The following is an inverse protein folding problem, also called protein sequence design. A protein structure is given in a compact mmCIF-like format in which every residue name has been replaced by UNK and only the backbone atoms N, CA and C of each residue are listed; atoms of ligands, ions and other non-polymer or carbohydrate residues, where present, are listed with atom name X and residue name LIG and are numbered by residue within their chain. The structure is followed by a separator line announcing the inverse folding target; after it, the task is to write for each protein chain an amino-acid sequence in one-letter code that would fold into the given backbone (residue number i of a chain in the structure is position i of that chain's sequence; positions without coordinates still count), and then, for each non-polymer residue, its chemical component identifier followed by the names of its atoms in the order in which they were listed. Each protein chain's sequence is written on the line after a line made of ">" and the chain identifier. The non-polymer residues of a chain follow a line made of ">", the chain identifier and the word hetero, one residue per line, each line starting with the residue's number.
data_IF_450736710711
#
_entry.id   IF_450736710711
#
_cell.length_a   1.000
_cell.length_b   1.000
_cell.length_c   1.000
_cell.angle_alpha   90.00
_cell.angle_beta   90.00
_cell.angle_gamma   90.00
#
_symmetry.space_group_name_H-M   'P 1'
#
loop_
_entity.id
_entity.type
_entity.pdbx_description
1 polymer ?
#
# COMPACT_ATOMS: atom_id res chain seq x y z
N UNK A 1 4.11 4.67 26.97
CA UNK A 1 3.73 4.63 25.89
C UNK A 1 4.28 3.27 24.89
N UNK A 2 5.55 3.80 24.29
CA UNK A 2 6.14 2.68 23.84
C UNK A 2 6.35 1.28 24.56
N UNK A 3 5.98 1.19 25.49
CA UNK A 3 6.13 -0.29 26.29
C UNK A 3 4.93 -1.08 25.96
N UNK A 4 4.05 -0.34 26.30
CA UNK A 4 2.99 -0.87 25.62
C UNK A 4 2.10 -0.98 24.58
N UNK A 5 2.45 -0.20 24.16
CA UNK A 5 2.28 -0.55 22.20
C UNK A 5 3.43 -1.75 21.82
N UNK A 6 4.56 -1.99 22.36
CA UNK A 6 4.93 -3.15 22.34
C UNK A 6 4.42 -4.70 22.31
N UNK A 7 3.62 -4.89 23.45
CA UNK A 7 3.18 -5.52 24.40
C UNK A 7 1.98 -5.38 23.75
N UNK A 8 0.82 -4.80 23.14
CA UNK A 8 -0.30 -4.53 22.01
C UNK A 8 -0.03 -5.64 21.23
N UNK A 9 1.37 -5.35 20.56
CA UNK A 9 1.49 -6.09 19.31
C UNK A 9 1.85 -7.17 19.77
N UNK A 10 2.70 -7.80 20.71
CA UNK A 10 2.69 -9.17 21.12
C UNK A 10 1.38 -9.93 21.16
N UNK A 11 0.76 -9.43 21.61
CA UNK A 11 -0.71 -10.11 22.00
C UNK A 11 -1.40 -9.95 20.73
N UNK A 12 -1.91 -8.75 19.62
CA UNK A 12 -1.83 -9.13 18.52
C UNK A 12 -1.40 -10.09 17.51
N UNK A 13 0.12 -10.21 17.81
CA UNK A 13 0.34 -11.41 17.03
C UNK A 13 0.58 -12.75 17.53
N UNK A 14 0.00 -12.96 18.80
CA UNK A 14 -0.63 -14.40 19.03
C UNK A 14 -1.73 -14.26 18.21
N UNK A 15 -2.67 -13.59 18.55
CA UNK A 15 -4.10 -13.74 17.72
C UNK A 15 -4.17 -13.83 16.48
N UNK A 16 -3.12 -13.73 15.90
CA UNK A 16 -2.79 -13.62 14.10
C UNK A 16 -2.09 -14.87 14.06
N UNK A 17 -1.80 -15.60 15.01
CA UNK A 17 -1.01 -16.66 14.62
C UNK A 17 -1.74 -17.96 15.32
N UNK A 18 -2.69 -17.40 16.12
CA UNK A 18 -4.26 -18.61 16.56
C UNK A 18 -5.01 -18.30 15.20
N UNK A 19 -5.52 -17.23 14.49
CA UNK A 19 -6.78 -17.26 13.52
C UNK A 19 -5.78 -17.87 12.25
N UNK A 20 -4.46 -17.77 11.79
CA UNK A 20 -3.87 -18.82 10.70
C UNK A 20 -3.97 -20.20 11.03
N UNK A 21 -3.89 -20.69 12.73
CA UNK A 21 -3.44 -21.94 13.07
C UNK A 21 -5.06 -22.75 12.85
N UNK A 22 -6.55 -21.58 12.93
CA UNK A 22 -7.86 -22.12 12.68
C UNK A 22 -7.98 -22.15 11.55
N UNK A 23 -7.52 -21.16 10.66
CA UNK A 23 -7.82 -21.57 9.16
C UNK A 23 -6.73 -20.82 8.11
N UNK A 24 -5.80 -21.98 7.91
CA UNK A 24 -4.55 -21.33 7.91
C UNK A 24 -4.13 -21.45 5.67
N UNK A 25 -5.71 -21.32 5.70
CA UNK A 25 -6.27 -21.07 4.09
C UNK A 25 -6.96 -19.58 3.89
N UNK A 26 -7.28 -18.88 4.71
CA UNK A 26 -7.72 -18.14 4.80
C UNK A 26 -6.69 -16.80 4.33
N UNK A 27 -6.71 -16.34 2.77
CA UNK A 27 -6.01 -15.92 2.18
C UNK A 27 -5.84 -14.44 2.47
N UNK A 28 -7.21 -13.78 3.01
CA UNK A 28 -7.18 -12.61 3.74
C UNK A 28 -6.34 -12.36 4.86
N UNK A 29 -6.56 -13.26 6.00
CA UNK A 29 -6.29 -13.69 7.27
C UNK A 29 -4.68 -13.45 7.01
N UNK A 30 -4.30 -13.99 6.24
CA UNK A 30 -2.32 -14.04 5.73
C UNK A 30 -2.24 -12.84 5.65
N UNK A 31 -2.59 -12.46 4.33
CA UNK A 31 -2.50 -10.93 4.26
C UNK A 31 -2.59 -9.48 4.93
N UNK A 32 -3.45 -9.71 5.63
CA UNK A 32 -3.77 -8.63 7.21
C UNK A 32 -2.47 -8.84 7.88
N UNK A 33 -1.90 -10.31 8.46
CA UNK A 33 -1.10 -10.83 9.45
C UNK A 33 0.13 -10.14 8.54
N UNK A 34 0.57 -10.65 7.51
CA UNK A 34 1.58 -9.92 6.51
C UNK A 34 1.94 -8.77 6.81
N UNK A 35 1.09 -7.46 6.70
CA UNK A 35 0.88 -6.28 6.75
C UNK A 35 0.95 -5.86 8.23
N UNK A 36 0.54 -6.69 9.20
CA UNK A 36 1.21 -6.37 10.84
C UNK A 36 2.67 -6.72 10.80
N UNK A 37 2.94 -7.62 10.60
CA UNK A 37 4.68 -8.21 10.47
C UNK A 37 5.44 -7.01 9.52
N UNK A 38 5.22 -6.24 8.83
CA UNK A 38 5.90 -5.52 8.01
C UNK A 38 5.96 -4.33 8.99
N UNK A 39 4.44 -3.59 9.03
CA UNK A 39 4.50 -2.54 9.75
C UNK A 39 4.80 -2.75 11.36
N UNK A 40 4.57 -3.37 12.07
CA UNK A 40 4.61 -3.44 13.80
C UNK A 40 5.82 -3.56 14.24
N UNK A 41 6.33 -5.21 13.64
CA UNK A 41 7.04 -6.05 13.86
C UNK A 41 8.69 -5.89 13.15
N UNK A 42 8.47 -4.98 11.67
CA UNK A 42 9.25 -4.89 10.97
C UNK A 42 10.12 -6.40 10.64
N UNK A 43 9.18 -7.12 10.50
CA UNK A 43 9.91 -8.46 10.15
C UNK A 43 9.27 -8.93 8.69
N UNK A 44 10.33 -8.46 7.62
CA UNK A 44 10.12 -8.31 6.78
C UNK A 44 9.96 -9.67 5.85
N UNK A 45 10.94 -10.56 6.49
CA UNK A 45 11.27 -11.79 6.12
C UNK A 45 9.69 -12.93 6.26
N UNK A 46 9.47 -12.55 7.75
CA UNK A 46 7.87 -13.60 7.74
C UNK A 46 6.56 -12.75 6.87
N UNK A 47 6.80 -11.27 7.20
CA UNK A 47 6.21 -10.40 5.78
C UNK A 47 5.87 -11.19 4.80
N UNK A 48 7.00 -11.26 3.90
CA UNK A 48 6.75 -11.86 2.66
C UNK A 48 6.63 -13.37 2.58
N UNK A 49 6.82 -14.01 3.75
CA UNK A 49 6.65 -15.56 3.58
C UNK A 49 4.77 -15.72 3.52
N UNK A 50 4.30 -15.39 4.30
CA UNK A 50 2.82 -14.96 4.37
C UNK A 50 2.02 -14.01 3.44
N UNK A 51 2.39 -13.41 2.67
CA UNK A 51 1.96 -12.72 1.44
C UNK A 51 1.93 -13.76 0.18
N UNK A 52 3.32 -14.51 0.25
CA UNK A 52 3.31 -15.76 -0.72
C UNK A 52 2.44 -16.73 -0.24
N UNK A 53 2.09 -17.04 0.70
CA UNK A 53 1.18 -17.70 1.45
C UNK A 53 -0.57 -17.67 0.52
N UNK A 54 -0.45 -16.12 0.86
CA UNK A 54 -1.91 -15.78 0.86
C UNK A 54 -2.03 -16.08 -0.63
N UNK A 55 -0.96 -15.47 -1.77
CA UNK A 55 -0.96 -15.29 -3.07
C UNK A 55 -1.66 -16.73 -3.59
N UNK A 56 -0.64 -17.89 -2.94
CA UNK A 56 -0.99 -19.47 -3.09
C UNK A 56 -2.15 -19.57 -3.03
N UNK A 57 -2.88 -18.92 -2.26
CA UNK A 57 -4.47 -19.32 -1.65
C UNK A 57 -5.17 -18.91 -2.46
N UNK A 58 -5.06 -17.76 -2.77
CA UNK A 58 -6.07 -16.74 -3.55
C UNK A 58 -4.99 -15.93 -4.53
N UNK A 59 -5.12 -16.27 -5.88
CA UNK A 59 -3.71 -15.84 -6.65
C UNK A 59 -4.23 -14.32 -7.26
N UNK A 60 -5.48 -14.39 -7.54
CA UNK A 60 -6.14 -13.23 -8.74
C UNK A 60 -6.93 -12.38 -6.83
N UNK A 61 -6.88 -12.12 -5.83
CA UNK A 61 -7.46 -11.44 -4.88
C UNK A 61 -6.83 -10.54 -5.01
N UNK A 62 -8.22 -9.32 -5.28
CA UNK A 62 -6.86 -7.49 -5.46
C UNK A 62 -6.75 -6.81 -4.83
N UNK A 63 -6.92 -7.36 -3.31
CA UNK A 63 -6.64 -6.81 -1.95
C UNK A 63 -5.43 -7.10 -1.37
N UNK A 64 -4.98 -8.67 -2.14
CA UNK A 64 -4.14 -9.35 -1.38
C UNK A 64 -2.46 -9.15 -2.39
N UNK A 65 -3.01 -8.87 -3.63
CA UNK A 65 -1.96 -8.49 -4.56
C UNK A 65 -1.79 -6.98 -4.53
N UNK A 66 -2.40 -6.15 -4.03
CA UNK A 66 -2.45 -4.75 -3.58
C UNK A 66 -1.40 -4.48 -2.45
N UNK A 67 -1.83 -5.23 -1.38
CA UNK A 67 -0.76 -4.97 -0.33
C UNK A 67 0.25 -6.03 -0.18
N UNK A 68 0.74 -6.91 -1.29
CA UNK A 68 1.70 -7.43 -1.57
C UNK A 68 2.69 -6.40 -2.53
N UNK A 69 2.34 -5.43 -3.01
CA UNK A 69 2.64 -5.02 -4.17
C UNK A 69 3.14 -3.57 -3.50
N UNK A 70 2.58 -2.97 -2.17
CA UNK A 70 3.36 -1.79 -1.47
C UNK A 70 4.02 -2.59 -0.88
N UNK A 71 4.43 -3.42 0.00
CA UNK A 71 5.08 -4.40 0.69
C UNK A 71 6.34 -4.39 0.00
N UNK A 72 6.20 -5.21 -1.42
CA UNK A 72 7.27 -5.08 -2.74
C UNK A 72 8.13 -3.91 -2.93
N UNK A 73 7.40 -3.11 -3.17
CA UNK A 73 7.74 -1.71 -3.70
C UNK A 73 8.64 -0.91 -2.15
N UNK A 74 7.84 -1.06 -1.20
CA UNK A 74 8.86 -0.42 0.66
C UNK A 74 9.99 -0.78 0.62
N UNK A 75 10.32 -2.46 -0.05
CA UNK A 75 11.60 -2.86 0.37
C UNK A 75 12.04 -3.93 -0.94
N UNK A 76 11.85 -2.32 -2.06
CA UNK A 76 12.86 -2.21 -2.88
C UNK A 76 12.90 -3.71 -4.16
N UNK A 77 11.98 -4.64 -4.08
CA UNK A 77 11.47 -5.48 -4.96
C UNK A 77 11.07 -5.40 -6.07
N UNK A 78 11.36 -4.27 -6.86
CA UNK A 78 10.32 -3.03 -7.94
C UNK A 78 9.75 -3.89 -8.88
N UNK A 79 10.30 -5.20 -9.61
CA UNK A 79 10.11 -6.27 -10.85
C UNK A 79 8.69 -6.98 -10.21
N UNK A 80 8.59 -7.61 -9.12
CA UNK A 80 7.83 -8.17 -8.47
C UNK A 80 6.58 -7.77 -7.85
N UNK A 81 6.83 -6.63 -7.56
CA UNK A 81 5.87 -5.18 -7.19
C UNK A 81 4.81 -4.71 -8.33
N UNK A 82 5.97 -4.60 -9.68
CA UNK A 82 4.82 -4.43 -11.04
C UNK A 82 4.21 -5.26 -11.06
N UNK A 83 4.36 -6.37 -10.99
CA UNK A 83 4.04 -7.83 -11.69
C UNK A 83 2.18 -8.14 -10.39
N UNK A 84 2.91 -7.72 -9.29
CA UNK A 84 1.39 -7.89 -8.43
C UNK A 84 0.44 -6.63 -8.63
N UNK A 85 0.91 -5.45 -8.73
CA UNK A 85 0.66 -4.27 -9.00
C UNK A 85 -0.38 -4.52 -10.77
N UNK A 86 0.10 -4.92 -11.36
CA UNK A 86 -0.42 -5.14 -13.06
C UNK A 86 -1.12 -6.49 -13.06
N UNK A 87 -1.17 -7.30 -12.17
CA UNK A 87 -1.83 -8.19 -11.47
C UNK A 87 -3.41 -7.54 -10.84
N UNK A 88 -3.60 -6.91 -10.19
CA UNK A 88 -4.30 -6.57 -8.67
C UNK A 88 -5.37 -5.58 -9.76
N UNK A 89 -4.69 -4.34 -10.78
CA UNK A 89 -4.82 -4.12 -11.68
C UNK A 89 -6.42 -4.65 -12.39
N UNK A 90 -5.66 -5.97 -13.00
CA UNK A 90 -6.65 -6.60 -13.91
C UNK A 90 -7.66 -6.69 -13.52
N UNK A 91 -7.61 -7.19 -11.85
CA UNK A 91 -9.22 -7.43 -11.46
C UNK A 91 -10.92 -7.01 -11.71
N UNK A 92 -11.50 -7.60 -12.09
CA UNK A 92 -13.25 -6.45 -12.36
C UNK A 92 -13.33 -5.97 -10.80
N UNK A 93 -14.10 -4.91 -11.06
CA UNK A 93 -14.82 -4.26 -9.67
C UNK A 93 -14.12 -4.30 -8.00
N UNK A 94 -12.76 -3.31 -8.89
CA UNK A 94 -12.10 -2.85 -8.00
C UNK A 94 -12.51 -1.87 -6.66
N UNK A 95 -12.28 -2.03 -5.60
CA UNK A 95 -13.14 -0.95 -4.98
C UNK A 95 -12.47 0.39 -4.36
N UNK A 96 -13.15 1.29 -4.54
CA UNK A 96 -12.20 2.74 -5.02
C UNK A 96 -11.06 2.88 -3.78
N UNK A 97 -11.65 2.43 -2.83
CA UNK A 97 -10.25 2.68 -1.75
C UNK A 97 -8.90 1.94 -2.20
N UNK A 98 -8.90 0.53 -2.98
CA UNK A 98 -8.02 -0.38 -3.65
C UNK A 98 -7.51 0.44 -4.52
N UNK A 99 -8.67 1.07 -5.84
CA UNK A 99 -8.58 1.90 -6.76
C UNK A 99 -7.38 2.73 -6.81
N UNK A 100 -7.58 3.79 -5.67
CA UNK A 100 -6.35 5.20 -5.17
C UNK A 100 -5.34 4.60 -4.94
N UNK A 101 -4.96 3.55 -3.97
CA UNK A 101 -3.75 3.00 -3.66
C UNK A 101 -2.88 2.22 -4.63
N UNK A 102 -3.35 1.77 -5.69
CA UNK A 102 -2.69 1.18 -7.22
C UNK A 102 -2.20 2.31 -7.74
N UNK A 103 -3.37 3.22 -7.87
CA UNK A 103 -2.54 4.31 -9.05
C UNK A 103 -1.51 5.12 -8.16
N UNK A 104 -1.47 5.25 -7.01
CA UNK A 104 -0.63 5.70 -6.00
C UNK A 104 0.48 5.17 -5.94
N UNK A 105 1.17 3.92 -5.87
CA UNK A 105 1.98 2.90 -6.08
C UNK A 105 2.19 2.77 -7.75
N UNK A 106 1.51 3.04 -8.56
CA UNK A 106 2.03 3.24 -10.04
C UNK A 106 3.04 4.77 -10.01
N UNK A 107 2.27 5.97 -9.55
CA UNK A 107 2.63 7.13 -9.65
C UNK A 107 3.88 7.44 -8.83
N UNK A 108 4.21 6.67 -7.93
CA UNK A 108 5.32 6.24 -6.94
C UNK A 108 6.47 5.88 -7.59
N UNK A 109 6.09 4.74 -7.97
CA UNK A 109 7.50 3.87 -8.53
C UNK A 109 7.28 3.30 -10.12
N UNK A 110 6.66 3.38 -11.04
CA UNK A 110 6.55 2.87 -12.33
C UNK A 110 6.44 4.09 -13.46
N UNK A 111 7.93 3.94 -14.18
CA UNK A 111 7.62 5.13 -15.30
C UNK A 111 6.42 4.71 -16.78
N UNK A 112 6.01 5.45 -17.00
CA UNK A 112 5.81 7.45 -16.58
C UNK A 112 5.38 7.36 -15.80
N UNK A 113 5.62 8.77 -14.76
CA UNK A 113 5.39 8.63 -13.56
C UNK A 113 4.06 9.54 -14.27
N UNK A 114 2.58 8.89 -14.58
CA UNK A 114 1.68 9.59 -14.48
C UNK A 114 0.53 10.29 -13.55
N UNK A 115 0.63 11.45 -13.20
CA UNK A 115 -0.41 11.91 -12.06
C UNK A 115 -2.14 12.30 -12.66
N UNK A 116 -2.42 11.96 -13.77
CA UNK A 116 -3.91 12.45 -14.05
C UNK A 116 -4.54 11.21 -13.68
N UNK A 117 -4.66 9.75 -13.88
CA UNK A 117 -5.24 8.94 -13.30
C UNK A 117 -5.52 8.99 -11.93
N UNK A 118 -4.40 9.50 -11.09
CA UNK A 118 -4.60 9.65 -9.70
C UNK A 118 -5.22 10.82 -9.43
N UNK A 119 -4.77 11.16 -9.87
CA UNK A 119 -5.55 13.10 -9.97
C UNK A 119 -7.18 13.06 -9.56
N UNK A 120 -7.43 12.56 -10.68
CA UNK A 120 -8.93 12.20 -11.19
C UNK A 120 -9.53 11.29 -9.94
N UNK A 121 -9.17 10.33 -9.94
CA UNK A 121 -9.66 9.83 -8.44
C UNK A 121 -9.76 10.23 -6.98
N UNK A 122 -8.41 11.02 -7.12
CA UNK A 122 -8.66 12.38 -5.69
C UNK A 122 -9.75 13.15 -5.78
N UNK A 123 -9.82 13.67 -7.14
CA UNK A 123 -11.08 14.60 -7.18
C UNK A 123 -12.27 14.53 -7.26
N UNK A 124 -12.85 12.52 -7.84
CA UNK A 124 -13.86 12.16 -7.16
C UNK A 124 -14.25 12.09 -5.78
N UNK A 125 -13.27 12.28 -4.53
CA UNK A 125 -13.22 11.76 -3.77
C UNK A 125 -12.66 10.52 -2.68
N UNK A 126 -12.16 9.70 -3.92
CA UNK A 126 -11.87 8.76 -3.81
C UNK A 126 -10.62 8.49 -2.31
N UNK A 127 -10.33 7.66 -1.44
CA UNK A 127 -9.17 7.90 0.05
C UNK A 127 -8.94 6.68 -0.19
N UNK A 128 -8.12 6.49 0.73
CA UNK A 128 -7.91 5.30 1.42
C UNK A 128 -7.73 5.48 2.86
N UNK A 129 -8.41 5.98 3.90
CA UNK A 129 -8.37 6.26 5.31
C UNK A 129 -7.64 5.23 6.31
N UNK A 130 -6.68 5.78 6.46
CA UNK A 130 -5.40 5.19 7.71
C UNK A 130 -4.34 4.64 6.94
N UNK A 131 -4.64 4.24 5.36
CA UNK A 131 -3.41 3.67 5.07
C UNK A 131 -2.43 4.15 4.92
N UNK A 132 -1.31 3.82 5.35
CA UNK A 132 0.13 4.10 5.36
C UNK A 132 1.03 4.00 4.20
N UNK A 133 1.74 5.23 3.54
CA UNK A 133 2.14 5.04 2.19
C UNK A 133 3.29 5.56 2.70
N UNK A 134 3.94 5.45 4.05
CA UNK A 134 5.52 6.26 4.27
C UNK A 134 6.57 5.49 3.43
N UNK A 135 6.79 4.38 3.90
CA UNK A 135 7.52 3.67 3.42
C UNK A 135 7.54 3.84 1.82
N UNK A 136 6.59 3.61 1.12
CA UNK A 136 6.96 3.70 -0.21
C UNK A 136 7.25 4.86 -0.65
N UNK A 137 6.10 6.33 0.16
CA UNK A 137 7.21 7.70 -0.18
C UNK A 137 8.43 7.77 -0.24
N UNK A 138 9.01 6.99 1.05
CA UNK A 138 10.80 7.08 1.17
C UNK A 138 11.39 6.22 0.43
N UNK A 139 10.94 5.33 0.06
CA UNK A 139 11.73 4.20 -1.38
C UNK A 139 11.73 5.28 -3.01
N UNK A 140 10.52 5.78 -3.20
CA UNK A 140 10.21 6.89 -4.50
C UNK A 140 11.05 8.00 -4.15
N UNK A 141 11.38 8.89 -3.23
CA UNK A 141 12.20 9.82 -2.52
C UNK A 141 13.61 9.19 -3.01
N UNK A 142 13.80 8.46 -2.15
CA UNK A 142 15.38 7.57 -2.57
C UNK A 142 15.81 7.58 -3.74
N UNK A 143 14.86 6.91 -4.49
CA UNK A 143 15.27 6.12 -6.03
C UNK A 143 14.63 7.78 -7.12
N UNK A 144 14.71 9.02 -6.19
CA UNK A 144 15.12 10.75 -6.73
C UNK A 144 13.65 11.11 -8.11
N UNK A 145 12.44 10.06 -7.13
CA UNK A 145 10.80 10.48 -7.82
C UNK A 145 11.18 12.20 -8.02
N UNK A 146 10.24 12.12 -9.83
CA UNK A 146 10.62 14.04 -9.39
C UNK A 146 9.60 14.83 -8.78
N UNK A 147 8.74 14.12 -8.12
CA UNK A 147 7.89 15.46 -7.63
C UNK A 147 7.96 14.73 -5.75
N UNK A 148 9.04 14.89 -4.88
CA UNK A 148 8.92 14.03 -4.19
C UNK A 148 7.68 15.09 -3.20
N UNK A 149 7.93 15.92 -2.92
CA UNK A 149 7.31 16.74 -2.22
C UNK A 149 5.50 16.69 -2.46
N UNK A 150 5.11 16.64 -3.77
CA UNK A 150 4.00 16.13 -4.02
C UNK A 150 3.39 14.89 -3.76
N UNK A 151 3.95 14.28 -4.01
CA UNK A 151 3.93 12.28 -3.62
C UNK A 151 3.63 12.31 -2.43
N UNK A 152 4.58 13.27 -1.77
CA UNK A 152 4.00 13.04 0.18
C UNK A 152 2.74 13.60 0.54
N UNK A 153 2.41 14.72 -0.07
CA UNK A 153 0.94 15.00 0.07
C UNK A 153 0.03 14.53 -0.49
N UNK A 154 0.17 14.47 -2.21
CA UNK A 154 -0.89 13.07 -2.26
C UNK A 154 -0.51 11.92 -1.22
N UNK A 155 0.04 11.33 -0.72
CA UNK A 155 0.32 10.30 0.50
C UNK A 155 -0.97 10.64 1.37
N UNK A 156 -0.63 12.16 2.17
CA UNK A 156 -1.27 12.11 3.10
C UNK A 156 -2.69 12.78 2.73
N UNK A 157 -3.29 13.06 1.61
CA UNK A 157 -4.53 13.14 1.16
C UNK A 157 -5.44 11.62 0.92
N UNK A 158 -4.57 10.92 -0.23
CA UNK A 158 -4.91 9.77 0.44
C UNK A 158 -5.33 9.02 2.12
N UNK A 159 -4.20 8.98 2.26
CA UNK A 159 -4.68 8.61 4.04
C UNK A 159 -5.90 9.23 5.37
N UNK A 160 -6.30 10.38 4.42
CA UNK A 160 -6.91 11.38 5.24
C UNK A 160 -6.45 12.06 6.11
N UNK A 161 -5.05 12.29 6.19
CA UNK A 161 -4.64 13.21 6.60
C UNK A 161 -4.42 14.61 6.56
N UNK A 162 -4.73 14.80 5.64
CA UNK A 162 -4.92 16.31 4.81
C UNK A 162 -6.20 16.33 4.09
N UNK A 163 -6.68 17.43 4.07
CA UNK A 163 -7.33 18.29 2.68
C UNK A 163 -7.13 18.01 1.30
N UNK A 164 -7.33 17.52 0.28
CA UNK A 164 -7.50 17.72 -1.09
C UNK A 164 -6.97 19.13 -1.39
N UNK A 165 -7.33 20.16 -0.84
CA UNK A 165 -7.21 21.27 -1.37
C UNK A 165 -5.75 21.97 -0.71
N UNK A 166 -5.10 21.24 0.27
CA UNK A 166 -3.42 21.55 0.10
C UNK A 166 -2.94 20.92 -0.83
N UNK A 167 -3.65 20.70 -1.94
CA UNK A 167 -2.42 19.81 -3.65
C UNK A 167 -2.40 21.11 -4.05
N UNK A 168 -3.24 22.02 -4.11
CA UNK A 168 -3.64 23.67 -5.09
C UNK A 168 -2.15 24.15 -5.16
N UNK A 169 -1.08 23.98 -3.89
CA UNK A 169 0.06 24.97 -3.58
C UNK A 169 1.08 23.85 -4.90
N UNK A 170 0.87 23.05 -5.53
CA UNK A 170 2.14 22.00 -6.41
C UNK A 170 1.30 22.44 -8.07
N UNK A 171 2.59 23.17 -8.41
CA UNK A 171 2.19 23.35 -10.03
C UNK A 171 1.82 22.22 -10.69
N UNK A 172 2.66 21.25 -10.00
CA UNK A 172 2.30 19.63 -11.02
C UNK A 172 0.97 19.17 -11.02
N UNK A 173 0.10 19.42 -9.47
CA UNK A 173 -1.07 19.08 -9.39
C UNK A 173 -2.28 20.18 -10.44
N UNK A 174 -2.09 21.18 -10.52
CA UNK A 174 -2.94 22.37 -10.97
C UNK A 174 -2.83 22.25 -12.59
N UNK A 175 -1.24 22.07 -13.31
CA UNK A 175 -1.02 22.58 -14.52
C UNK A 175 -1.21 20.96 -15.25
N UNK A 176 -1.42 19.87 -14.47
CA UNK A 176 -1.73 18.84 -15.16
C UNK A 176 -3.21 19.04 -15.72
N UNK A 177 -2.95 18.68 -17.29
CA UNK A 177 -4.50 19.15 -17.84
C UNK A 177 -5.52 17.79 -17.22
#
# INVERSE_FOLDING_TARGET
>A
FLANQKQDYAQAEVMYQRAVEADPKNANLLGIYANFMATYKSDLEQADQLFNKAIQTAPEHPNILGNYAKFLFATDQKDKARQCLEKAESQPDLEPDLQVELAFYRYAHCQPYALAPLKQQLQSGSRSIGWDLTDNVQVACADLHPHPKLLTAIAQVISGEQDIATLDQYPEWTETP
#
